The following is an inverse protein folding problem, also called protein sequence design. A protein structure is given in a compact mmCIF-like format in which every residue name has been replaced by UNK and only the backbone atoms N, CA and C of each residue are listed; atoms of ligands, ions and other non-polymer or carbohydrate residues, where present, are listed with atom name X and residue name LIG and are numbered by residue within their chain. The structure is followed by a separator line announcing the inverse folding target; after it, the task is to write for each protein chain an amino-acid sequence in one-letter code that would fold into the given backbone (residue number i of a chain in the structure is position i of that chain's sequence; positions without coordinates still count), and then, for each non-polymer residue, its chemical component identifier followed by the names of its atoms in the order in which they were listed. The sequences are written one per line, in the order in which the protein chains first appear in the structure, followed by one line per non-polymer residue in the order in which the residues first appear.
data_IF_396426740763
#
_entry.id   IF_396426740763
#
_cell.length_a   1.000
_cell.length_b   1.000
_cell.length_c   1.000
_cell.angle_alpha   90.00
_cell.angle_beta   90.00
_cell.angle_gamma   90.00
#
_symmetry.space_group_name_H-M   'P 1'
#
loop_
_entity.id
_entity.type
_entity.pdbx_description
1 polymer ?
#
# COMPACT_ATOMS: atom_id res chain seq x y z
N UNK A 1 5.21 -9.42 1.09
CA UNK A 1 3.81 -8.73 1.45
C UNK A 1 2.99 -9.62 1.20
N UNK A 2 2.58 -9.48 3.00
CA UNK A 2 1.85 -10.33 3.40
C UNK A 2 -0.02 -10.24 2.64
N UNK A 3 -0.44 -11.36 1.89
CA UNK A 3 -1.20 -11.45 1.15
C UNK A 3 -2.59 -11.40 2.00
N UNK A 4 -2.91 -11.79 3.39
CA UNK A 4 -3.65 -11.71 4.58
C UNK A 4 -4.10 -10.09 4.60
N UNK A 5 -2.91 -9.57 4.56
CA UNK A 5 -2.63 -7.90 5.33
C UNK A 5 -3.74 -6.84 4.04
N UNK A 6 -3.61 -7.91 2.72
CA UNK A 6 -3.86 -6.74 1.74
C UNK A 6 -5.74 -7.29 1.37
N UNK A 7 -5.69 -8.76 2.23
CA UNK A 7 -7.52 -8.89 1.98
C UNK A 7 -8.07 -8.18 3.22
N UNK A 8 -7.39 -8.09 4.25
CA UNK A 8 -8.26 -7.77 5.69
C UNK A 8 -8.05 -6.06 5.12
N UNK A 9 -7.75 -5.42 4.53
CA UNK A 9 -7.23 -4.13 4.32
C UNK A 9 -8.85 -3.55 3.28
N UNK A 10 -8.84 -4.04 2.25
CA UNK A 10 -9.98 -4.04 1.36
C UNK A 10 -10.89 -4.57 1.87
N UNK A 11 -11.37 -5.73 2.71
CA UNK A 11 -12.12 -5.80 3.66
C UNK A 11 -13.11 -4.86 4.48
N UNK A 12 -12.01 -4.09 4.88
CA UNK A 12 -12.35 -3.17 5.78
C UNK A 12 -12.60 -1.47 5.06
N UNK A 13 -11.99 -1.52 3.91
CA UNK A 13 -12.12 -0.24 3.22
C UNK A 13 -13.65 -0.37 2.52
N UNK A 14 -14.10 -1.48 1.86
CA UNK A 14 -15.76 -2.34 1.24
C UNK A 14 -16.24 -1.50 2.61
N UNK A 15 -15.86 -2.29 3.30
CA UNK A 15 -17.43 -2.07 4.27
C UNK A 15 -17.23 -0.39 5.38
N UNK A 16 -16.28 -0.07 5.02
CA UNK A 16 -16.19 1.75 5.77
C UNK A 16 -16.52 2.37 4.22
N UNK A 17 -17.00 2.11 3.52
CA UNK A 17 -17.81 3.00 1.64
C UNK A 17 -18.90 2.87 2.04
N UNK A 18 -19.54 4.27 2.19
CA UNK A 18 -20.99 4.63 2.18
C UNK A 18 -21.74 4.35 0.77
N UNK A 19 -21.72 3.17 0.25
CA UNK A 19 -22.29 2.56 -0.86
C UNK A 19 -23.79 2.02 -0.55
N UNK A 20 -24.27 2.30 -1.30
CA UNK A 20 -25.89 1.83 -1.67
C UNK A 20 -26.14 0.88 -2.63
N UNK A 21 -25.19 0.73 -3.91
CA UNK A 21 -25.04 -0.18 -4.56
C UNK A 21 -23.40 -0.40 -4.64
N UNK A 22 -23.36 -1.01 -5.83
CA UNK A 22 -21.83 -1.98 -6.41
C UNK A 22 -21.20 -0.39 -7.16
N UNK A 23 -21.70 0.56 -8.22
CA UNK A 23 -21.80 1.30 -9.26
C UNK A 23 -20.91 2.65 -7.59
N UNK A 24 -21.15 2.17 -6.17
CA UNK A 24 -20.80 3.52 -5.40
C UNK A 24 -19.30 3.40 -4.62
N UNK A 25 -19.01 1.99 -5.24
CA UNK A 25 -17.65 1.77 -4.36
C UNK A 25 -16.59 2.06 -5.24
N UNK A 26 -15.37 2.68 -4.47
CA UNK A 26 -14.28 3.51 -4.74
C UNK A 26 -13.66 2.05 -5.85
N UNK A 27 -13.51 2.42 -7.51
CA UNK A 27 -12.22 1.95 -7.79
C UNK A 27 -10.98 1.36 -7.46
N UNK A 28 -10.62 0.05 -7.81
CA UNK A 28 -9.40 -0.16 -6.90
C UNK A 28 -8.72 -0.75 -8.11
N UNK A 29 -7.34 -0.59 -8.25
CA UNK A 29 -6.12 -1.54 -8.71
C UNK A 29 -5.54 -2.17 -7.52
N UNK A 30 -5.52 -3.55 -7.70
CA UNK A 30 -5.14 -4.22 -6.57
C UNK A 30 -3.35 -4.77 -6.73
N UNK A 31 -2.16 -4.94 -6.77
CA UNK A 31 -1.39 -6.01 -6.85
C UNK A 31 -0.75 -6.51 -5.78
N UNK A 32 -1.00 -7.97 -5.42
CA UNK A 32 -0.37 -8.81 -4.82
C UNK A 32 1.27 -8.42 -5.08
N UNK A 33 1.70 -9.01 -4.20
CA UNK A 33 3.65 -8.76 -4.70
C UNK A 33 4.07 -9.64 -4.34
N UNK A 34 3.50 -11.05 -3.36
CA UNK A 34 4.78 -11.93 -2.87
C UNK A 34 6.26 -12.01 -3.03
N UNK A 35 6.85 -11.47 -4.13
CA UNK A 35 7.50 -11.86 -4.58
C UNK A 35 8.72 -10.85 -3.94
N UNK A 36 8.54 -9.69 -3.25
CA UNK A 36 8.94 -8.50 -2.49
C UNK A 36 9.89 -9.50 -1.34
N UNK A 37 11.32 -9.10 -0.72
CA UNK A 37 11.82 -9.78 -0.18
C UNK A 37 11.40 -9.30 1.63
N UNK A 38 11.37 -10.01 1.83
CA UNK A 38 10.84 -9.66 3.69
C UNK A 38 11.64 -8.11 4.20
N UNK A 39 10.56 -7.69 4.75
CA UNK A 39 10.78 -5.98 4.87
C UNK A 39 11.25 -6.37 5.93
N UNK A 40 10.86 -7.38 6.94
CA UNK A 40 11.52 -7.22 8.73
C UNK A 40 13.56 -7.68 8.27
N UNK A 41 13.63 -8.70 7.47
CA UNK A 41 14.62 -9.14 7.33
C UNK A 41 16.14 -8.20 6.97
N UNK A 42 15.29 -7.22 5.55
CA UNK A 42 16.10 -6.21 5.27
C UNK A 42 16.10 -4.65 6.35
N UNK A 43 15.69 -4.94 7.11
CA UNK A 43 15.51 -3.75 8.05
C UNK A 43 16.63 -4.33 9.18
N UNK A 44 16.74 -5.83 9.50
CA UNK A 44 18.05 -6.21 10.51
C UNK A 44 19.08 -6.93 9.76
N UNK A 45 18.95 -6.63 8.53
CA UNK A 45 20.66 -6.62 7.81
C UNK A 45 20.63 -8.11 7.59
N UNK A 46 19.65 -9.10 7.38
CA UNK A 46 20.02 -10.38 7.06
C UNK A 46 19.18 -10.78 5.77
N UNK A 47 18.85 -9.81 4.99
CA UNK A 47 18.16 -10.16 3.80
C UNK A 47 18.34 -9.22 2.69
N UNK A 48 18.07 -9.15 1.62
CA UNK A 48 17.90 -8.18 0.11
C UNK A 48 17.16 -7.40 0.55
N UNK A 49 17.88 -5.95 -0.03
CA UNK A 49 16.61 -5.15 0.40
C UNK A 49 15.23 -5.39 -0.57
N UNK A 50 14.34 -4.60 -0.16
CA UNK A 50 12.97 -4.91 -1.25
C UNK A 50 12.93 -3.12 -2.11
N UNK A 51 13.46 -2.41 -2.01
CA UNK A 51 13.36 -1.32 -2.68
C UNK A 51 13.05 -1.40 -4.27
N UNK A 52 13.46 -2.51 -5.09
CA UNK A 52 13.27 -2.29 -5.91
C UNK A 52 11.88 -2.68 -6.55
N UNK A 53 11.61 -3.75 -6.03
CA UNK A 53 10.44 -4.64 -5.94
C UNK A 53 9.05 -3.60 -5.72
N UNK A 54 9.72 -2.76 -4.57
CA UNK A 54 8.27 -1.75 -4.21
C UNK A 54 8.32 -0.62 -5.34
N UNK A 55 9.38 -0.38 -5.56
CA UNK A 55 9.46 0.73 -6.15
C UNK A 55 8.64 0.08 -8.01
N UNK A 56 8.93 -0.85 -8.39
CA UNK A 56 8.69 -1.59 -9.57
C UNK A 56 7.21 -1.67 -9.51
N UNK A 57 6.65 -2.49 -8.39
CA UNK A 57 4.96 -2.73 -8.21
C UNK A 57 4.58 -0.99 -7.87
N UNK A 58 4.86 0.27 -7.37
CA UNK A 58 4.30 1.20 -7.67
C UNK A 58 4.70 1.51 -8.51
N UNK A 59 5.03 1.89 -9.87
CA UNK A 59 5.35 2.23 -10.69
C UNK A 59 3.78 1.34 -11.86
N UNK A 60 4.52 0.40 -11.95
CA UNK A 60 3.12 -0.18 -12.52
C UNK A 60 2.05 -0.19 -12.23
N UNK A 61 1.80 -0.01 -11.06
CA UNK A 61 -0.26 0.47 -10.49
C UNK A 61 -0.20 2.13 -10.84
N UNK A 62 0.92 2.38 -11.14
CA UNK A 62 0.89 4.59 -11.51
C UNK A 62 0.43 4.74 -13.28
N UNK A 63 1.62 3.14 -13.91
CA UNK A 63 0.86 3.15 -15.18
C UNK A 63 -0.04 2.72 -15.81
N UNK A 64 -0.93 2.08 -14.57
CA UNK A 64 -2.17 1.43 -14.77
C UNK A 64 -3.09 2.49 -14.59
N UNK A 65 -2.76 3.79 -14.38
CA UNK A 65 -4.28 5.07 -13.99
C UNK A 65 -4.14 5.17 -12.43
N UNK A 66 -3.96 4.40 -11.50
CA UNK A 66 -3.95 5.27 -10.21
C UNK A 66 -3.54 6.65 -9.88
N UNK A 67 -4.57 6.93 -8.87
CA UNK A 67 -4.35 8.66 -8.94
C UNK A 67 -4.22 8.29 -7.45
N UNK A 68 -4.31 7.04 -6.44
CA UNK A 68 -3.01 7.25 -5.32
C UNK A 68 -2.76 6.33 -5.01
N UNK A 69 -1.47 5.89 -3.99
CA UNK A 69 -1.29 4.62 -3.82
C UNK A 69 -1.28 3.93 -2.49
N UNK A 70 -1.92 3.35 -1.94
CA UNK A 70 -1.53 2.61 -0.43
C UNK A 70 -0.98 1.48 -0.47
N UNK A 71 -0.16 1.19 0.66
CA UNK A 71 0.78 -0.03 0.86
C UNK A 71 0.27 -0.77 2.23
N UNK A 72 -0.65 -1.90 2.34
CA UNK A 72 -1.01 -2.27 3.78
C UNK A 72 0.01 -2.65 4.53
N UNK A 73 1.29 -2.69 4.78
CA UNK A 73 2.18 -3.25 4.94
C UNK A 73 3.35 -2.32 5.68
N UNK A 74 2.98 -2.06 7.19
CA UNK A 74 3.86 -1.21 8.36
C UNK A 74 5.08 -0.98 8.11
N UNK A 75 5.57 -2.22 7.57
CA UNK A 75 7.42 -3.03 7.69
C UNK A 75 7.99 -2.12 6.23
N UNK A 76 7.31 -2.04 5.23
CA UNK A 76 7.06 -0.86 4.08
C UNK A 76 7.04 0.31 4.22
N UNK A 77 6.64 0.67 4.87
CA UNK A 77 6.61 2.33 4.95
C UNK A 77 8.18 2.42 5.47
N UNK A 78 9.18 2.04 5.87
CA UNK A 78 10.73 2.24 6.05
C UNK A 78 11.10 3.19 5.14
N UNK A 79 10.54 2.47 3.76
CA UNK A 79 11.25 2.45 2.48
C UNK A 79 10.36 3.98 1.46
N UNK A 80 9.27 4.45 2.33
CA UNK A 80 8.58 5.42 1.74
C UNK A 80 8.84 6.26 1.14
N UNK A 81 10.31 6.99 1.69
CA UNK A 81 11.39 8.20 0.68
C UNK A 81 11.30 7.73 -0.63
N UNK A 82 11.88 6.51 -0.88
CA UNK A 82 12.48 5.70 -1.88
C UNK A 82 11.59 5.41 -2.81
N UNK A 83 10.36 5.13 -2.66
CA UNK A 83 9.27 5.10 -3.05
C UNK A 83 8.26 6.21 -3.73
N UNK A 84 8.13 7.21 -3.08
CA UNK A 84 7.69 8.72 -3.41
C UNK A 84 8.53 8.79 -4.18
N UNK A 85 9.77 9.44 -4.35
CA UNK A 85 10.36 9.76 -4.96
C UNK A 85 10.48 9.51 -6.62
N UNK A 86 9.89 7.58 -6.86
CA UNK A 86 9.90 7.11 -8.02
C UNK A 86 9.07 6.96 -8.32
N UNK A 87 7.67 8.11 -8.07
CA UNK A 87 6.62 8.17 -8.58
C UNK A 87 5.87 9.18 -8.23
N UNK A 88 4.93 10.19 -9.38
CA UNK A 88 4.38 11.01 -9.14
C UNK A 88 2.97 11.40 -8.71
N UNK A 89 2.31 9.84 -8.59
CA UNK A 89 0.81 9.72 -7.40
C UNK A 89 0.97 10.24 -5.96
N UNK A 90 0.06 10.78 -5.36
CA UNK A 90 0.70 10.83 -3.75
C UNK A 90 0.81 9.45 -2.98
N UNK A 91 1.19 8.85 -2.42
CA UNK A 91 1.56 7.82 -1.19
C UNK A 91 0.52 8.23 0.21
N UNK A 92 -0.77 7.50 0.20
CA UNK A 92 -1.28 7.36 1.79
C UNK A 92 -0.55 6.87 2.84
N UNK A 93 0.24 7.12 3.79
CA UNK A 93 1.18 6.94 4.47
C UNK A 93 0.05 6.60 6.12
N UNK A 94 0.45 4.95 5.88
CA UNK A 94 -0.66 4.27 7.18
C UNK A 94 -0.61 5.16 8.26
N UNK A 95 0.92 5.12 8.84
CA UNK A 95 0.96 6.64 10.10
C UNK A 95 0.19 7.58 10.14
N UNK A 96 -0.08 8.50 9.16
CA UNK A 96 -0.29 9.82 9.01
C UNK A 96 -2.29 9.67 9.04
N UNK A 97 -2.66 8.51 8.10
CA UNK A 97 -3.71 8.32 7.69
C UNK A 97 -4.35 7.95 9.75
N UNK A 98 -3.92 7.20 10.32
CA UNK A 98 -4.33 6.59 11.50
C UNK A 98 -4.32 7.54 12.44
N UNK A 99 -3.56 8.80 11.69
CA UNK A 99 -3.27 10.03 12.82
C UNK A 99 -4.85 10.80 12.71
N UNK A 100 -4.88 11.10 11.60
CA UNK A 100 -5.72 11.81 10.75
C UNK A 100 -7.38 11.14 11.01
N UNK A 101 -7.77 10.11 11.63
CA UNK A 101 -8.80 9.52 11.16
C UNK A 101 -9.56 9.73 12.86
N UNK A 102 -10.77 10.29 12.49
CA UNK A 102 -11.30 10.82 13.63
C UNK A 102 -11.70 9.84 14.80
N UNK A 103 -11.99 8.72 14.44
CA UNK A 103 -12.18 7.56 15.47
C UNK A 103 -10.61 6.91 15.59
N UNK A 104 -9.76 7.70 15.52
CA UNK A 104 -8.26 6.64 15.81
C UNK A 104 -7.64 5.45 15.44
N UNK A 105 -8.59 4.94 13.92
CA UNK A 105 -8.32 4.04 13.53
C UNK A 105 -6.64 3.86 13.49
#
# INVERSE_FOLDING_TARGET
MGALATVDFLNKLVLATPAACDQEHIPLLVRFCPEVPDRADALLGCGPSPVSALVAAALSIEQDGAQCLVIPCNTAHAWYDDISKSITIPILHIVDAALEAPNGL
#
